data_IF_327064176110
#
_entry.id   IF_327064176110
#
_cell.length_a   1.000
_cell.length_b   1.000
_cell.length_c   1.000
_cell.angle_alpha   90.00
_cell.angle_beta   90.00
_cell.angle_gamma   90.00
#
_symmetry.space_group_name_H-M   'P 1'
#
loop_
_entity.id
_entity.type
_entity.pdbx_description
1 polymer ?
#
# COMPACT_ATOMS: atom_id res chain seq x y z
N UNK A 1 38.10 34.96 4.70
CA UNK A 1 38.90 33.88 5.94
C UNK A 1 38.28 32.57 5.25
N UNK A 2 38.62 32.07 4.54
CA UNK A 2 38.57 30.98 3.65
C UNK A 2 38.88 29.95 4.62
N UNK A 3 38.35 28.82 5.50
CA UNK A 3 38.99 27.51 6.12
C UNK A 3 39.25 26.23 5.10
N UNK A 4 40.56 25.87 4.67
CA UNK A 4 41.20 24.72 4.09
C UNK A 4 40.73 23.43 5.66
N UNK A 5 39.65 22.33 5.41
CA UNK A 5 39.98 21.98 6.20
C UNK A 5 40.87 20.51 5.21
N UNK A 6 42.12 20.25 5.50
CA UNK A 6 42.33 18.80 4.77
C UNK A 6 42.00 17.89 5.37
N UNK A 7 40.99 16.94 4.96
CA UNK A 7 41.17 15.32 5.98
C UNK A 7 42.19 14.18 5.78
N UNK A 8 42.39 13.49 6.81
CA UNK A 8 43.18 12.68 6.73
C UNK A 8 43.21 11.62 5.85
N UNK A 9 44.15 11.07 5.66
CA UNK A 9 44.80 10.01 4.65
C UNK A 9 44.71 8.38 4.85
N UNK A 10 44.00 8.07 6.07
CA UNK A 10 43.92 6.64 6.57
C UNK A 10 42.51 6.32 6.93
N UNK A 11 42.44 5.65 5.60
CA UNK A 11 40.97 4.42 5.72
C UNK A 11 40.98 3.87 3.98
N UNK A 12 41.83 3.44 3.63
CA UNK A 12 41.93 2.77 2.46
C UNK A 12 42.34 1.51 2.70
N UNK A 13 42.01 0.29 2.35
CA UNK A 13 42.13 -0.86 3.15
C UNK A 13 41.38 -1.85 4.06
N UNK A 14 39.84 -2.20 3.75
CA UNK A 14 39.27 -3.15 4.12
C UNK A 14 38.24 -3.85 2.75
N UNK A 15 38.78 -3.93 1.78
CA UNK A 15 38.70 -5.67 1.25
C UNK A 15 37.66 -6.38 2.58
N UNK A 16 36.32 -6.20 1.70
CA UNK A 16 35.08 -7.63 2.02
C UNK A 16 34.59 -7.76 0.15
N UNK A 17 35.56 -8.67 -0.50
CA UNK A 17 35.12 -9.87 -0.98
C UNK A 17 33.77 -10.25 -0.49
N UNK A 18 32.54 -10.13 -1.24
CA UNK A 18 31.53 -10.71 -0.62
C UNK A 18 30.39 -10.67 -1.76
N UNK A 19 31.25 -11.28 -2.95
CA UNK A 19 30.16 -11.55 -3.97
C UNK A 19 29.11 -12.52 -3.78
N UNK A 20 28.21 -12.65 -3.04
CA UNK A 20 26.83 -13.58 -2.61
C UNK A 20 25.95 -13.04 -3.70
N UNK A 21 25.97 -14.05 -4.54
CA UNK A 21 24.94 -13.89 -5.49
C UNK A 21 22.96 -13.92 -5.15
N UNK A 22 23.02 -12.09 -5.18
CA UNK A 22 21.74 -11.68 -5.18
C UNK A 22 21.42 -11.85 -6.74
N UNK A 23 21.66 -13.12 -7.00
CA UNK A 23 20.77 -13.82 -8.19
C UNK A 23 18.92 -13.08 -8.59
N UNK A 24 19.22 -12.17 -9.31
CA UNK A 24 18.33 -11.33 -9.80
C UNK A 24 16.66 -12.18 -9.69
N UNK A 25 16.35 -12.00 -8.67
CA UNK A 25 14.89 -12.88 -9.16
C UNK A 25 14.76 -12.08 -10.06
N UNK A 26 14.64 -13.56 -11.36
CA UNK A 26 14.31 -12.78 -12.74
C UNK A 26 12.34 -13.12 -12.27
N UNK A 27 11.34 -12.15 -12.33
CA UNK A 27 10.11 -12.49 -11.82
C UNK A 27 9.23 -13.11 -13.54
N UNK A 28 10.21 -13.92 -13.89
CA UNK A 28 9.68 -14.62 -15.43
C UNK A 28 8.03 -15.27 -14.85
N UNK A 29 7.76 -15.43 -13.84
CA UNK A 29 6.46 -15.46 -13.64
C UNK A 29 5.75 -14.44 -14.26
N UNK A 30 5.37 -14.06 -15.00
CA UNK A 30 4.31 -13.11 -15.27
C UNK A 30 2.69 -13.55 -15.03
N UNK A 31 2.73 -14.89 -15.11
CA UNK A 31 1.30 -15.25 -14.96
C UNK A 31 1.28 -14.96 -13.46
N UNK A 32 2.10 -15.31 -12.27
CA UNK A 32 1.81 -15.16 -10.75
C UNK A 32 1.26 -13.79 -10.80
N UNK A 33 2.31 -12.67 -11.07
CA UNK A 33 2.35 -11.54 -11.11
C UNK A 33 1.01 -11.14 -11.68
N UNK A 34 0.77 -11.95 -12.73
CA UNK A 34 -0.40 -11.01 -13.32
C UNK A 34 -2.36 -11.52 -12.37
N UNK A 35 -1.99 -12.81 -11.48
CA UNK A 35 -3.16 -13.19 -10.86
C UNK A 35 -2.72 -12.55 -9.74
N UNK A 36 -1.80 -12.16 -8.46
CA UNK A 36 -1.75 -11.29 -7.88
C UNK A 36 -1.97 -10.13 -7.78
N UNK A 37 -1.94 -9.28 -9.11
CA UNK A 37 -2.53 -7.93 -9.27
C UNK A 37 -4.26 -8.03 -9.62
N UNK A 38 -4.46 -9.24 -10.38
CA UNK A 38 -6.09 -9.53 -10.63
C UNK A 38 -6.69 -9.70 -9.25
N UNK A 39 -6.27 -10.48 -7.66
CA UNK A 39 -6.75 -10.43 -6.71
C UNK A 39 -6.58 -9.14 -6.18
N UNK A 40 -5.60 -8.22 -6.09
CA UNK A 40 -6.06 -6.63 -5.64
C UNK A 40 -6.58 -5.75 -6.32
N UNK A 41 -7.22 -5.80 -7.59
CA UNK A 41 -7.74 -5.33 -8.17
C UNK A 41 -9.12 -5.67 -7.61
N UNK A 42 -8.97 -6.90 -7.21
CA UNK A 42 -10.76 -7.78 -6.86
C UNK A 42 -10.70 -6.91 -5.49
N UNK A 43 -9.60 -6.89 -4.39
CA UNK A 43 -9.53 -6.60 -3.05
C UNK A 43 -10.19 -5.39 -2.99
N UNK A 44 -9.57 -3.90 -3.74
CA UNK A 44 -9.81 -2.54 -3.91
C UNK A 44 -11.17 -2.43 -4.83
N UNK A 45 -11.86 -3.21 -5.41
CA UNK A 45 -13.01 -3.08 -6.04
C UNK A 45 -14.51 -3.24 -4.79
N UNK A 46 -13.77 -3.80 -3.30
CA UNK A 46 -14.35 -3.59 -2.39
C UNK A 46 -14.50 -2.36 -1.56
N UNK A 47 -16.06 -1.62 -1.16
CA UNK A 47 -16.05 -0.20 -0.92
C UNK A 47 -15.97 0.05 0.55
N UNK A 48 -16.25 -1.06 1.63
CA UNK A 48 -16.19 -1.65 2.60
C UNK A 48 -14.58 -1.24 3.10
N UNK A 49 -13.66 -0.51 3.96
CA UNK A 49 -12.28 -1.17 4.67
C UNK A 49 -12.42 -2.05 5.04
N UNK A 50 -13.49 -2.40 6.18
CA UNK A 50 -13.15 -3.96 7.14
C UNK A 50 -13.70 -4.91 5.96
N UNK A 51 -14.66 -4.79 4.93
CA UNK A 51 -14.39 -5.93 4.05
C UNK A 51 -13.05 -6.21 3.27
N UNK A 52 -12.69 -4.92 2.56
CA UNK A 52 -11.53 -4.96 2.09
C UNK A 52 -10.18 -6.14 2.96
N UNK A 53 -10.53 -5.28 4.04
CA UNK A 53 -9.28 -6.26 5.09
C UNK A 53 -9.24 -7.47 4.99
N UNK A 54 -10.88 -7.90 5.34
CA UNK A 54 -11.05 -9.48 5.82
C UNK A 54 -11.38 -10.33 4.29
N UNK A 55 -11.42 -9.35 3.27
CA UNK A 55 -10.87 -10.51 1.95
C UNK A 55 -9.99 -10.44 1.75
N UNK A 56 -8.86 -9.56 1.51
CA UNK A 56 -7.54 -10.11 1.77
C UNK A 56 -6.92 -10.53 2.27
N UNK A 57 -7.41 -10.82 3.51
CA UNK A 57 -7.24 -12.12 4.17
C UNK A 57 -7.51 -13.29 3.98
N UNK A 58 -9.04 -13.47 3.30
CA UNK A 58 -9.31 -14.79 2.81
C UNK A 58 -9.08 -14.77 1.29
N UNK A 59 -8.55 -13.96 0.47
CA UNK A 59 -7.49 -14.23 -0.92
C UNK A 59 -5.99 -14.69 -0.57
N UNK A 60 -5.44 -13.67 0.01
CA UNK A 60 -4.03 -13.60 0.24
C UNK A 60 -3.44 -14.79 1.58
N UNK A 61 -4.23 -14.60 2.60
CA UNK A 61 -3.18 -15.42 3.54
C UNK A 61 -4.18 -16.90 4.11
N UNK A 62 -5.74 -16.87 4.12
CA UNK A 62 -5.96 -17.90 4.25
C UNK A 62 -5.42 -19.40 3.61
N UNK A 63 -5.65 -19.16 1.76
CA UNK A 63 -4.58 -20.28 1.38
C UNK A 63 -3.32 -21.06 1.99
N UNK A 64 -2.81 -20.47 2.28
CA UNK A 64 -1.44 -20.78 2.96
C UNK A 64 -1.53 -21.59 4.27
N UNK A 65 -2.31 -20.94 5.04
CA UNK A 65 -2.89 -21.35 6.49
C UNK A 65 -3.56 -22.59 6.43
N UNK A 66 -4.23 -23.03 5.55
CA UNK A 66 -4.66 -24.47 5.05
C UNK A 66 -3.85 -25.49 4.77
N UNK A 67 -3.23 -25.26 3.78
CA UNK A 67 -2.52 -25.79 3.19
C UNK A 67 -0.68 -26.79 3.76
N UNK A 68 -0.64 -25.59 4.63
CA UNK A 68 0.63 -25.76 5.14
C UNK A 68 1.92 -25.63 4.00
N UNK A 69 3.21 -25.43 4.45
CA UNK A 69 3.69 -24.46 3.59
C UNK A 69 4.38 -25.16 2.22
N UNK A 70 4.02 -26.16 1.82
CA UNK A 70 4.02 -27.10 0.61
C UNK A 70 2.72 -27.14 -0.34
N UNK A 71 1.64 -26.60 0.09
CA UNK A 71 0.56 -27.04 -0.56
C UNK A 71 0.06 -25.69 -1.61
N UNK A 72 0.67 -26.20 -3.26
CA UNK A 72 0.27 -25.55 -4.17
C UNK A 72 -1.25 -24.69 -3.85
N UNK A 73 -1.27 -23.26 -4.37
CA UNK A 73 -2.87 -23.08 -4.34
C UNK A 73 -3.32 -23.56 -5.68
N UNK A 74 -4.21 -24.32 -5.38
CA UNK A 74 -4.90 -25.33 -6.63
C UNK A 74 -5.93 -24.65 -6.04
N UNK A 75 -6.91 -24.32 -6.46
CA UNK A 75 -8.86 -24.18 -6.66
C UNK A 75 -9.07 -22.79 -5.61
N UNK A 76 -9.39 -22.08 -6.46
CA UNK A 76 -10.19 -20.97 -5.93
C UNK A 76 -11.67 -20.88 -6.22
N UNK A 77 -12.46 -22.23 -6.11
CA UNK A 77 -13.47 -22.46 -6.34
C UNK A 77 -14.20 -22.94 -5.62
N UNK A 78 -15.56 -22.33 -4.34
CA UNK A 78 -16.29 -22.60 -3.50
C UNK A 78 -15.80 -22.04 -2.15
N UNK A 79 -15.61 -20.65 -1.91
CA UNK A 79 -15.39 -20.11 -0.58
C UNK A 79 -16.52 -19.66 -0.51
N UNK A 80 -17.39 -20.38 0.41
CA UNK A 80 -18.65 -19.95 1.60
C UNK A 80 -18.34 -19.22 2.54
N UNK A 81 -18.96 -18.15 2.72
CA UNK A 81 -18.13 -17.34 3.92
C UNK A 81 -19.03 -17.73 5.19
N UNK A 82 -18.65 -18.52 5.99
CA UNK A 82 -19.14 -19.25 7.08
C UNK A 82 -19.51 -18.24 8.22
N UNK A 83 -20.40 -17.20 8.11
CA UNK A 83 -20.77 -16.60 10.05
C UNK A 83 -20.70 -17.47 10.96
N UNK A 84 -19.63 -17.28 11.44
CA UNK A 84 -19.74 -18.11 12.99
C UNK A 84 -20.28 -16.95 14.47
N UNK A 85 -20.96 -17.32 15.33
CA UNK A 85 -20.93 -16.81 16.66
C UNK A 85 -20.30 -16.49 17.19
N UNK A 86 -20.87 -14.89 17.47
CA UNK A 86 -19.65 -14.00 18.38
C UNK A 86 -19.50 -14.08 19.79
N UNK A 87 -19.71 -14.87 20.58
CA UNK A 87 -19.82 -15.08 22.41
C UNK A 87 -18.96 -15.89 23.06
N UNK A 88 -17.22 -15.84 22.45
CA UNK A 88 -16.25 -16.31 23.03
C UNK A 88 -15.83 -15.87 23.84
N UNK A 89 -14.91 -15.58 24.59
CA UNK A 89 -14.32 -14.57 25.21
C UNK A 89 -13.26 -13.86 24.60
N UNK A 90 -12.75 -12.83 24.39
CA UNK A 90 -11.80 -11.86 23.73
C UNK A 90 -10.37 -12.57 24.47
N UNK A 91 -9.86 -13.37 25.02
CA UNK A 91 -8.47 -13.88 24.32
C UNK A 91 -8.18 -13.70 23.31
N UNK A 92 -7.56 -12.93 22.47
CA UNK A 92 -7.61 -12.97 21.06
C UNK A 92 -6.12 -13.65 20.56
N UNK A 93 -6.88 -14.63 20.20
CA UNK A 93 -5.53 -15.79 19.23
C UNK A 93 -4.80 -14.86 17.79
N UNK A 94 -5.12 -13.97 17.95
CA UNK A 94 -4.61 -13.25 16.47
C UNK A 94 -3.10 -13.30 16.60
N UNK A 95 -2.74 -13.35 17.56
CA UNK A 95 -0.92 -13.06 17.79
C UNK A 95 -0.48 -13.72 16.97
N UNK A 96 0.09 -15.06 17.58
CA UNK A 96 1.02 -15.57 17.20
C UNK A 96 1.12 -15.94 15.83
N UNK A 97 -0.44 -16.03 15.07
CA UNK A 97 -0.63 -17.29 14.17
C UNK A 97 -0.84 -16.92 12.34
N UNK A 98 -0.65 -15.07 13.13
CA UNK A 98 -1.20 -14.74 11.54
C UNK A 98 0.48 -14.37 11.17
N UNK A 99 1.07 -13.96 12.00
CA UNK A 99 2.19 -13.19 11.81
C UNK A 99 3.42 -14.72 11.28
N UNK A 100 3.12 -15.81 12.04
CA UNK A 100 3.97 -16.88 11.68
C UNK A 100 2.88 -17.50 10.19
N UNK A 101 2.09 -17.12 9.49
CA UNK A 101 1.20 -17.28 8.07
C UNK A 101 1.88 -15.96 7.40
N UNK A 102 2.19 -14.95 7.54
CA UNK A 102 2.93 -14.28 6.65
C UNK A 102 4.28 -14.02 6.70
N UNK A 103 4.78 -14.26 7.59
CA UNK A 103 6.12 -15.16 7.28
C UNK A 103 6.67 -16.09 6.50
N UNK A 104 5.46 -16.86 6.30
CA UNK A 104 5.77 -18.14 5.11
C UNK A 104 4.96 -17.73 3.99
N UNK A 105 4.37 -16.26 3.57
CA UNK A 105 3.66 -15.98 2.25
C UNK A 105 4.92 -15.97 1.72
N UNK A 106 4.90 -16.12 -0.07
CA UNK A 106 5.95 -16.43 -0.60
C UNK A 106 6.23 -14.73 -0.61
N UNK A 107 7.15 -14.13 -1.34
CA UNK A 107 7.13 -12.54 -1.62
C UNK A 107 6.54 -11.70 -2.53
N UNK A 108 5.92 -12.73 -3.32
CA UNK A 108 5.13 -11.64 -4.09
C UNK A 108 3.39 -11.46 -2.94
N UNK A 109 3.07 -12.32 -2.64
CA UNK A 109 1.97 -12.42 -2.02
C UNK A 109 2.05 -11.56 -0.44
N UNK A 110 3.16 -11.64 0.30
CA UNK A 110 3.29 -10.87 1.07
C UNK A 110 3.72 -9.08 0.49
N UNK A 111 4.03 -8.83 -0.72
CA UNK A 111 3.84 -7.77 -1.00
C UNK A 111 2.77 -7.10 -1.02
N UNK A 112 1.89 -8.13 -1.62
CA UNK A 112 0.41 -7.81 -1.91
C UNK A 112 -0.38 -7.29 -0.72
N UNK A 113 -0.55 -8.37 0.13
CA UNK A 113 -0.63 -8.28 1.71
C UNK A 113 -0.19 -6.79 2.68
N UNK A 114 1.01 -6.74 2.26
CA UNK A 114 1.41 -5.33 3.02
C UNK A 114 0.92 -4.23 2.36
N UNK A 115 1.20 -4.20 0.93
CA UNK A 115 0.15 -2.90 0.46
C UNK A 115 -1.74 -3.11 0.75
N UNK A 116 -2.26 -3.60 0.93
CA UNK A 116 -3.90 -3.52 1.54
C UNK A 116 -3.93 -3.31 3.16
N UNK A 117 -2.73 -3.11 3.95
CA UNK A 117 -2.30 -2.64 5.44
C UNK A 117 -2.40 -1.17 5.76
N UNK A 118 -1.92 -0.53 4.52
CA UNK A 118 -1.44 0.87 4.60
C UNK A 118 -2.73 1.89 5.06
N UNK A 119 -3.07 2.69 5.51
CA UNK A 119 -3.85 3.66 4.96
C UNK A 119 -3.28 4.83 4.91
N UNK A 120 -3.44 6.18 4.39
CA UNK A 120 -3.32 7.26 4.59
C UNK A 120 -3.41 7.95 5.57
N UNK A 121 -2.53 8.57 5.95
CA UNK A 121 -2.34 9.69 7.31
C UNK A 121 -1.71 10.95 7.15
N UNK A 122 -2.04 11.79 7.65
CA UNK A 122 -1.48 13.06 7.45
C UNK A 122 -1.07 13.97 8.51
N UNK A 123 0.42 13.63 8.05
CA UNK A 123 1.20 14.72 9.36
C UNK A 123 1.37 15.43 9.08
N UNK A 124 1.38 16.55 10.26
CA UNK A 124 1.98 17.77 10.15
C UNK A 124 3.05 18.62 10.84
N UNK A 125 3.90 18.94 10.17
CA UNK A 125 5.62 18.83 10.75
C UNK A 125 5.70 20.45 10.55
N UNK A 126 5.15 21.21 11.23
CA UNK A 126 5.45 22.41 11.65
C UNK A 126 4.55 23.33 10.71
N UNK A 127 4.89 23.95 9.60
CA UNK A 127 3.63 24.77 8.21
C UNK A 127 4.07 23.38 7.62
N UNK A 128 4.47 21.83 7.14
CA UNK A 128 4.00 21.39 6.31
C UNK A 128 3.50 20.43 6.57
N UNK A 129 2.29 20.27 5.75
CA UNK A 129 1.37 18.90 5.85
C UNK A 129 1.74 17.89 4.93
N UNK A 130 2.37 16.75 5.25
CA UNK A 130 2.38 15.30 4.34
C UNK A 130 1.22 14.50 4.56
N UNK A 131 1.64 13.90 3.24
CA UNK A 131 0.42 12.45 3.18
C UNK A 131 1.64 11.62 2.97
N UNK A 132 1.44 10.38 4.32
CA UNK A 132 2.27 9.45 4.12
C UNK A 132 1.25 7.95 3.93
N UNK A 133 1.61 6.90 3.82
CA UNK A 133 1.35 5.52 3.98
C UNK A 133 1.54 5.27 5.44
N UNK A 134 1.02 5.10 6.04
CA UNK A 134 1.23 4.50 7.57
C UNK A 134 0.63 3.07 7.88
N UNK A 135 0.89 2.09 8.14
CA UNK A 135 0.05 0.98 8.43
C UNK A 135 -1.54 1.26 9.56
N UNK A 136 -2.38 0.47 9.10
CA UNK A 136 -3.72 0.86 9.54
C UNK A 136 -4.07 0.24 10.96
N UNK A 137 -3.20 -0.49 11.47
CA UNK A 137 -3.44 -1.43 13.10
C UNK A 137 -1.63 -1.07 13.92
N UNK A 138 -2.18 -0.47 14.60
CA UNK A 138 -1.06 0.19 15.46
C UNK A 138 -1.43 -0.57 17.08
N UNK A 139 -1.94 -1.77 16.95
CA UNK A 139 -2.23 -2.61 18.35
C UNK A 139 -1.51 -2.67 19.02
N UNK A 140 -1.12 -2.89 20.60
CA UNK A 140 -0.16 -3.30 21.45
C UNK A 140 0.17 -4.82 20.68
N UNK A 141 -0.81 -5.62 19.96
CA UNK A 141 -0.30 -6.80 19.78
C UNK A 141 -0.30 -6.98 17.91
N UNK A 142 -0.50 -5.90 17.01
CA UNK A 142 0.11 -5.94 15.74
C UNK A 142 1.98 -6.21 15.99
N UNK A 143 2.40 -7.09 15.45
CA UNK A 143 3.83 -6.97 14.68
C UNK A 143 3.83 -5.80 13.64
N UNK A 144 4.94 -4.61 13.78
CA UNK A 144 5.19 -3.42 13.52
C UNK A 144 5.23 -3.67 11.84
N UNK A 145 4.11 -3.25 11.74
CA UNK A 145 4.07 -3.38 10.27
C UNK A 145 5.01 -2.96 9.43
N UNK A 146 5.81 -3.73 8.70
CA UNK A 146 6.67 -2.68 7.65
C UNK A 146 6.78 -1.16 7.56
N UNK A 147 7.77 -1.16 8.20
CA UNK A 147 7.90 0.58 7.90
C UNK A 147 8.63 0.82 6.41
N UNK A 148 7.93 1.46 5.49
CA UNK A 148 8.03 1.80 4.82
C UNK A 148 9.07 2.52 4.45
N UNK A 149 9.85 3.13 5.32
CA UNK A 149 11.12 3.77 4.93
C UNK A 149 12.40 3.14 4.93
N UNK A 150 11.78 1.79 5.34
CA UNK A 150 13.06 0.31 5.33
C UNK A 150 13.06 -0.69 5.10
N UNK A 151 12.35 -0.78 3.58
CA UNK A 151 12.13 -1.82 2.34
C UNK A 151 12.96 -2.48 2.34
N UNK A 152 13.35 -4.03 2.16
CA UNK A 152 13.89 -4.64 0.93
C UNK A 152 14.04 -3.98 -0.27
N UNK A 153 14.86 -3.99 -1.22
CA UNK A 153 15.10 -3.98 -2.42
C UNK A 153 14.27 -4.79 -3.47
N UNK A 154 14.08 -5.86 -3.18
CA UNK A 154 13.33 -6.80 -3.66
C UNK A 154 11.85 -7.05 -3.86
N UNK A 155 11.21 -6.51 -2.51
CA UNK A 155 9.66 -6.26 -1.72
C UNK A 155 9.41 -4.61 -2.92
N UNK A 156 10.35 -3.76 -2.67
CA UNK A 156 9.79 -2.68 -3.96
C UNK A 156 10.19 -2.80 -5.23
N UNK A 157 10.54 -4.15 -5.84
CA UNK A 157 10.85 -4.15 -7.45
C UNK A 157 9.81 -4.89 -7.31
N UNK A 158 8.94 -5.56 -6.63
CA UNK A 158 7.57 -6.52 -6.89
C UNK A 158 6.36 -5.62 -6.68
N UNK A 159 6.10 -3.93 -5.73
CA UNK A 159 5.43 -3.25 -5.78
C UNK A 159 5.44 -2.45 -7.18
N UNK A 160 6.83 -2.32 -7.72
CA UNK A 160 6.73 -1.40 -8.65
C UNK A 160 6.10 -2.47 -10.15
N UNK A 161 6.43 -3.48 -9.96
CA UNK A 161 5.82 -4.43 -11.14
C UNK A 161 4.25 -4.50 -11.01
N UNK A 162 3.72 -4.78 -9.54
CA UNK A 162 2.10 -4.63 -9.30
C UNK A 162 1.45 -3.57 -10.08
N UNK A 163 2.09 -2.50 -9.43
CA UNK A 163 1.68 -1.23 -9.70
C UNK A 163 1.76 -0.88 -11.36
N UNK A 164 1.63 -1.27 -12.18
CA UNK A 164 1.77 -1.20 -13.34
C UNK A 164 0.60 -2.13 -13.89
N UNK A 165 0.78 -3.46 -13.49
CA UNK A 165 -0.71 -4.22 -13.66
C UNK A 165 -1.84 -3.97 -12.94
N UNK A 166 -2.09 -3.23 -11.86
CA UNK A 166 -2.90 -3.07 -11.12
C UNK A 166 -3.57 -2.00 -12.06
N UNK A 167 -5.30 -2.34 -11.98
CA UNK A 167 -6.14 -1.35 -13.13
C UNK A 167 -7.21 -0.64 -11.75
N UNK A 168 -7.72 -1.43 -10.77
CA UNK A 168 -8.25 -0.94 -9.85
C UNK A 168 -7.58 0.56 -9.53
N UNK A 169 -8.28 2.04 -9.14
CA UNK A 169 -7.71 3.09 -8.52
C UNK A 169 -7.21 3.12 -7.01
N UNK A 170 -7.50 2.33 -6.33
CA UNK A 170 -7.29 2.02 -5.22
C UNK A 170 -5.81 1.60 -5.11
N UNK A 171 -5.80 -0.14 -6.00
CA UNK A 171 -4.54 -0.63 -5.67
C UNK A 171 -3.79 0.08 -6.30
N UNK A 172 -3.97 0.74 -7.32
CA UNK A 172 -2.72 1.51 -8.21
C UNK A 172 -2.24 3.00 -7.41
N UNK A 173 -3.22 3.36 -6.63
CA UNK A 173 -2.87 4.52 -5.78
C UNK A 173 -2.08 4.08 -4.60
N UNK A 174 -2.34 3.04 -3.72
CA UNK A 174 -1.69 2.36 -3.02
C UNK A 174 -0.17 1.72 -3.34
N UNK A 175 -0.01 1.03 -4.08
CA UNK A 175 1.48 0.64 -4.56
C UNK A 175 2.09 1.83 -5.31
N UNK A 176 1.67 2.32 -6.34
CA UNK A 176 2.50 4.16 -6.04
C UNK A 176 2.81 4.95 -5.23
N UNK A 177 2.41 5.00 -4.66
CA UNK A 177 2.33 5.59 -2.95
C UNK A 177 3.34 4.64 -2.06
N UNK A 178 3.73 3.42 -2.34
CA UNK A 178 4.19 2.91 -1.69
C UNK A 178 6.10 2.81 -2.13
N UNK A 179 5.90 2.56 -3.29
CA UNK A 179 7.38 2.82 -3.59
C UNK A 179 7.73 4.50 -4.40
N UNK A 180 6.79 5.67 -4.20
CA UNK A 180 7.57 6.59 -4.12
C UNK A 180 7.72 7.00 -2.49
N UNK A 181 7.23 6.28 -1.56
CA UNK A 181 7.82 6.53 -0.25
C UNK A 181 8.59 5.83 0.19
N UNK A 182 8.89 4.41 -0.21
CA UNK A 182 9.87 3.70 -0.06
C UNK A 182 11.72 4.10 -0.77
N UNK A 183 11.11 4.25 -2.06
CA UNK A 183 12.12 4.67 -2.82
C UNK A 183 12.37 5.70 -3.59
N UNK A 184 11.34 6.70 -3.58
CA UNK A 184 11.35 8.30 -4.43
C UNK A 184 10.52 8.09 -4.97
N UNK A 185 11.39 8.47 -6.62
CA UNK A 185 10.81 8.54 -8.14
C UNK A 185 9.40 9.64 -8.44
N UNK A 186 9.51 10.73 -9.00
CA UNK A 186 8.56 11.53 -9.57
C UNK A 186 7.25 10.68 -9.82
N UNK A 187 7.65 9.83 -10.92
CA UNK A 187 6.68 8.96 -11.81
C UNK A 187 5.89 8.63 -10.95
N UNK A 188 6.35 7.91 -9.52
CA UNK A 188 5.37 6.81 -8.74
C UNK A 188 4.25 8.10 -7.99
N UNK A 189 4.84 9.12 -7.84
CA UNK A 189 3.85 9.88 -7.20
C UNK A 189 3.01 10.81 -7.88
N UNK A 190 3.27 10.96 -9.48
CA UNK A 190 2.14 11.50 -10.80
C UNK A 190 0.96 10.23 -10.29
N UNK A 191 1.31 9.06 -10.72
CA UNK A 191 0.79 8.00 -10.82
C UNK A 191 0.29 7.82 -9.81
N UNK A 192 0.52 7.67 -8.32
CA UNK A 192 -0.21 7.70 -6.94
C UNK A 192 -1.28 8.68 -7.42
N UNK A 193 -0.97 10.16 -7.36
CA UNK A 193 -1.55 10.90 -7.38
C UNK A 193 -2.94 11.33 -8.14
N UNK A 194 -2.21 10.72 -9.59
CA UNK A 194 -3.65 10.55 -10.63
C UNK A 194 -4.88 9.58 -9.85
N UNK A 195 -3.91 8.68 -9.45
CA UNK A 195 -4.90 7.30 -8.89
C UNK A 195 -5.82 7.96 -7.55
N UNK A 196 -5.19 8.33 -7.39
CA UNK A 196 -6.33 9.26 -6.13
C UNK A 196 -7.10 10.21 -6.30
N UNK A 197 -7.20 11.23 -7.49
CA UNK A 197 -8.10 11.77 -8.25
C UNK A 197 -9.20 10.60 -8.66
N UNK A 198 -9.00 9.69 -9.61
CA UNK A 198 -9.54 8.93 -9.96
C UNK A 198 -10.51 8.08 -8.86
N UNK A 199 -9.88 7.60 -7.65
CA UNK A 199 -10.38 7.01 -6.74
C UNK A 199 -11.41 8.21 -5.75
N UNK A 200 -10.92 9.36 -5.74
CA UNK A 200 -11.83 10.29 -5.13
C UNK A 200 -13.55 10.42 -5.68
N UNK A 201 -13.62 9.83 -7.29
CA UNK A 201 -14.66 10.35 -8.40
C UNK A 201 -15.54 8.64 -8.05
N UNK A 202 -14.70 7.94 -7.57
CA UNK A 202 -15.68 6.46 -7.16
C UNK A 202 -15.81 6.31 -5.96
N UNK A 203 -15.30 6.83 -4.80
CA UNK A 203 -15.59 6.76 -3.66
C UNK A 203 -17.43 6.92 -3.41
N UNK A 204 -18.12 6.02 -2.63
CA UNK A 204 -19.37 6.57 -2.26
C UNK A 204 -19.56 7.20 -1.15
N UNK A 205 -18.36 7.56 -0.52
CA UNK A 205 -18.54 8.53 1.16
C UNK A 205 -18.10 9.59 0.83
N UNK A 206 -18.49 10.89 1.08
CA UNK A 206 -17.93 12.34 0.50
C UNK A 206 -16.41 12.69 2.07
N UNK A 207 -16.24 11.83 2.95
CA UNK A 207 -15.33 11.98 3.76
C UNK A 207 -14.43 11.12 2.86
N UNK A 208 -14.51 9.89 2.41
CA UNK A 208 -13.39 9.33 1.55
C UNK A 208 -13.43 9.91 0.12
N UNK A 209 -14.34 10.59 -0.44
CA UNK A 209 -13.66 11.37 -1.74
C UNK A 209 -12.57 12.57 -1.38
N UNK A 210 -13.63 13.27 -0.44
CA UNK A 210 -11.91 14.05 0.23
C UNK A 210 -10.70 13.68 1.05
N UNK A 211 -10.49 12.82 1.37
CA UNK A 211 -9.62 12.51 2.24
C UNK A 211 -8.85 11.97 0.37
N UNK A 212 -8.90 10.97 -0.47
CA UNK A 212 -8.44 10.49 -1.61
C UNK A 212 -8.16 11.70 -2.23
N UNK A 213 -9.23 12.87 -2.66
CA UNK A 213 -8.33 14.12 -3.13
C UNK A 213 -7.70 15.20 -2.46
N UNK A 214 -7.64 15.54 -0.96
CA UNK A 214 -6.48 15.56 -0.50
C UNK A 214 -5.36 14.69 -0.52
N UNK A 215 -4.84 13.89 -0.25
CA UNK A 215 -3.96 13.20 -0.62
C UNK A 215 -3.27 13.18 -2.05
N UNK A 216 -4.13 13.33 -3.07
CA UNK A 216 -3.63 13.83 -4.61
C UNK A 216 -3.06 15.10 -4.51
N UNK A 217 -3.33 16.48 -4.01
CA UNK A 217 -3.31 17.33 -4.10
C UNK A 217 -1.45 17.61 -3.32
N UNK A 218 -1.58 16.88 -2.08
CA UNK A 218 -0.14 16.76 -1.70
C UNK A 218 1.23 16.26 -2.25
N UNK A 219 0.52 14.52 -2.80
CA UNK A 219 1.50 13.90 -3.76
C UNK A 219 1.98 15.18 -4.81
N UNK A 220 0.97 15.68 -5.24
CA UNK A 220 1.49 16.22 -6.87
C UNK A 220 1.96 17.38 -6.11
N UNK A 221 2.11 18.17 -5.13
CA UNK A 221 3.01 19.27 -4.47
C UNK A 221 4.14 18.56 -4.05
N UNK A 222 4.60 17.39 -3.44
CA UNK A 222 5.56 16.62 -3.27
C UNK A 222 6.84 16.89 -4.19
N UNK A 223 5.92 16.71 -5.19
CA UNK A 223 7.02 16.59 -6.73
C UNK A 223 6.61 17.74 -7.46
N UNK A 224 6.01 19.00 -6.87
CA UNK A 224 6.22 20.20 -7.75
C UNK A 224 5.26 20.07 -9.06
N UNK A 225 4.44 19.16 -9.53
CA UNK A 225 3.34 19.48 -10.56
C UNK A 225 2.14 20.09 -10.62
N UNK A 226 2.05 21.27 -10.73
CA UNK A 226 1.24 22.48 -10.58
C UNK A 226 0.23 22.25 -11.60
N UNK A 227 0.22 21.48 -12.55
CA UNK A 227 -1.27 20.63 -13.66
C UNK A 227 -2.12 20.14 -12.72
N UNK A 228 -1.24 18.52 -12.56
CA UNK A 228 -1.85 17.83 -11.50
C UNK A 228 -2.41 18.14 -10.07
N UNK A 229 -1.47 19.09 -9.62
CA UNK A 229 -2.29 19.60 -8.24
C UNK A 229 -3.46 20.70 -8.43
N UNK A 230 -3.33 21.12 -9.93
CA UNK A 230 -4.66 22.08 -10.01
C UNK A 230 -5.69 20.80 -10.42
N UNK A 231 -5.69 19.93 -11.07
CA UNK A 231 -6.77 18.70 -11.34
C UNK A 231 -7.06 17.90 -10.10
N UNK A 232 -6.23 17.61 -9.07
CA UNK A 232 -6.68 17.84 -8.28
C UNK A 232 -7.94 18.79 -6.76
N UNK A 233 -7.04 19.53 -7.40
CA UNK A 233 -8.15 21.10 -6.40
C UNK A 233 -9.47 20.79 -6.91
N UNK A 234 -9.31 21.10 -8.46
CA UNK A 234 -10.86 20.49 -8.98
C UNK A 234 -11.64 19.44 -8.56
N UNK A 235 -11.27 18.18 -8.31
CA UNK A 235 -11.41 17.64 -7.67
C UNK A 235 -12.59 17.65 -6.42
N UNK A 236 -11.73 18.21 -5.64
CA UNK A 236 -12.25 19.06 -4.32
C UNK A 236 -13.44 19.94 -4.47
N UNK A 237 -13.14 20.90 -5.30
CA UNK A 237 -13.99 21.48 -6.04
C UNK A 237 -15.60 21.01 -6.08
N UNK A 238 -15.30 19.96 -6.98
CA UNK A 238 -16.14 19.15 -7.62
C UNK A 238 -17.24 17.99 -6.10
N UNK A 239 -16.77 18.02 -5.46
CA UNK A 239 -16.94 17.00 -4.65
C UNK A 239 -17.62 17.87 -3.32
N UNK A 240 -17.03 19.09 -2.88
CA UNK A 240 -17.65 19.99 -2.28
C UNK A 240 -19.41 20.25 -2.70
N UNK A 241 -19.06 21.07 -4.35
CA UNK A 241 -20.51 21.40 -4.87
C UNK A 241 -21.39 20.50 -4.87
N UNK A 242 -21.27 18.52 -4.81
CA UNK A 242 -21.84 17.58 -4.82
C UNK A 242 -22.63 17.67 -3.33
N UNK A 243 -21.16 17.75 -2.29
CA UNK A 243 -22.39 17.94 -0.62
C UNK A 243 -23.13 18.71 -0.40
N UNK A 244 -23.27 20.27 -0.72
CA UNK A 244 -23.70 21.25 -0.85
C UNK A 244 -24.97 21.11 -1.19
N UNK A 245 -25.44 20.27 -2.58
CA UNK A 245 -26.18 19.70 -3.12
C UNK A 245 -27.41 19.04 -2.79
N UNK A 246 -26.02 17.69 -2.12
CA UNK A 246 -27.62 16.66 -1.34
C UNK A 246 -27.65 16.72 0.02
N UNK A 247 -26.95 17.89 0.67
CA UNK A 247 -27.65 18.59 1.89
C UNK A 247 -28.78 19.41 1.86
N UNK A 248 -28.88 20.38 0.38
CA UNK A 248 -30.46 21.06 0.14
C UNK A 248 -31.45 20.23 0.28
N UNK A 249 -31.12 18.96 -0.54
CA UNK A 249 -32.04 18.04 -0.54
C UNK A 249 -32.78 17.52 0.75
N UNK A 250 -32.20 17.01 1.52
CA UNK A 250 -32.46 16.47 3.02
C UNK A 250 -32.62 17.55 4.32
N UNK A 251 -32.53 18.57 4.16
CA UNK A 251 -32.71 19.67 4.76
C UNK A 251 -34.11 20.50 4.81
#
# INVERSE_FOLDING_TARGET
MRFEQSLPEELQTMTTSGGGLCSGASWDDSDELIRVAGLLDQIAAEVSPLRRFTLARSLILDPFREGGADSPATGLQDLTVCGGDLDEPWDHPWDDAQDRATSRLPLLESAAWAAMRYQVEFTIDGRKERARLEPHFKGPDSTDPLDTDVQSKDLVDVWRALAKLVTAPGARAALSHLVFQSAGGREHAQVAAAAYIELSMAERRAADMVLSARVAVRLARAVGDTALGARAIEALERIAECCVLASAVHG
#
